data_IF_270367746562
#
_entry.id   IF_270367746562
#
_cell.length_a   1.000
_cell.length_b   1.000
_cell.length_c   1.000
_cell.angle_alpha   90.00
_cell.angle_beta   90.00
_cell.angle_gamma   90.00
#
_symmetry.space_group_name_H-M   'P 1'
#
loop_
_entity.id
_entity.type
_entity.pdbx_description
1 polymer ?
#
# COMPACT_ATOMS: atom_id res chain seq x y z
N UNK A 1 1.66 12.75 -9.80
CA UNK A 1 1.61 11.70 -8.84
C UNK A 1 1.11 10.82 -7.51
N UNK A 2 0.76 9.63 -7.56
CA UNK A 2 0.04 9.26 -6.48
C UNK A 2 0.61 9.27 -5.23
N UNK A 3 -0.52 9.79 -4.38
CA UNK A 3 -0.26 10.66 -3.27
C UNK A 3 -0.17 9.45 -1.86
N UNK A 4 1.06 8.69 -1.03
CA UNK A 4 0.92 7.72 -0.45
C UNK A 4 0.01 8.56 1.07
N UNK A 5 -0.97 7.53 1.66
CA UNK A 5 -1.98 7.91 2.37
C UNK A 5 -1.92 6.97 3.65
N UNK A 6 -2.59 6.93 4.47
CA UNK A 6 -2.72 6.10 6.06
C UNK A 6 -3.63 5.46 5.09
N UNK A 7 -2.97 3.58 5.31
CA UNK A 7 -4.19 2.62 4.99
C UNK A 7 -5.36 2.52 5.86
N UNK A 8 -5.77 3.00 6.88
CA UNK A 8 -6.66 2.59 7.34
C UNK A 8 -7.58 1.59 6.95
N UNK A 9 -7.06 0.19 7.43
CA UNK A 9 -7.24 -0.63 7.88
C UNK A 9 -7.82 -1.91 8.74
N UNK A 10 -7.80 -1.11 9.45
CA UNK A 10 -7.77 -1.56 11.35
C UNK A 10 -6.54 -2.53 11.72
N UNK A 11 -5.52 -2.89 10.75
CA UNK A 11 -4.28 -3.03 11.05
C UNK A 11 -3.35 -1.93 11.93
N UNK A 12 -2.35 -2.22 12.73
CA UNK A 12 -1.00 -1.61 13.14
C UNK A 12 -0.47 -0.74 12.13
N UNK A 13 -1.04 0.87 12.29
CA UNK A 13 0.00 1.22 11.33
C UNK A 13 1.07 2.02 11.97
N UNK A 14 2.39 1.90 11.23
CA UNK A 14 3.65 2.64 11.66
C UNK A 14 3.98 3.49 10.38
N UNK A 15 5.14 4.16 10.50
CA UNK A 15 5.96 5.49 9.61
C UNK A 15 7.34 4.77 9.27
N UNK A 16 7.15 4.69 8.04
CA UNK A 16 8.24 3.89 7.25
C UNK A 16 9.49 4.84 6.61
N UNK A 17 10.52 4.84 6.61
CA UNK A 17 11.69 5.85 6.25
C UNK A 17 11.67 7.38 6.74
N UNK A 18 11.29 7.64 8.23
CA UNK A 18 11.16 8.74 8.01
C UNK A 18 12.45 9.05 8.49
N UNK A 19 13.64 8.23 8.94
CA UNK A 19 14.73 8.74 9.09
C UNK A 19 15.70 8.71 7.88
N UNK A 20 15.49 8.32 6.82
CA UNK A 20 15.81 7.80 5.15
C UNK A 20 15.70 9.52 4.88
N UNK A 21 16.20 10.46 4.22
CA UNK A 21 16.23 11.77 3.78
C UNK A 21 15.86 11.32 2.28
N UNK A 22 16.40 10.61 1.55
CA UNK A 22 16.49 9.96 0.01
C UNK A 22 15.16 9.43 -0.12
N UNK A 23 14.49 8.93 0.42
CA UNK A 23 12.97 8.47 0.46
C UNK A 23 11.95 9.19 1.06
N UNK A 24 10.64 8.92 0.18
CA UNK A 24 9.29 9.85 0.89
C UNK A 24 9.15 8.88 1.82
N UNK A 25 8.84 9.18 3.13
CA UNK A 25 8.16 9.00 4.60
C UNK A 25 7.08 7.90 4.10
N UNK A 26 6.38 7.42 4.25
CA UNK A 26 5.11 6.62 4.04
C UNK A 26 4.50 5.87 4.92
N UNK A 27 3.27 5.86 5.53
CA UNK A 27 2.53 5.26 6.62
C UNK A 27 2.42 4.20 5.54
N UNK A 28 2.44 2.83 6.42
CA UNK A 28 2.15 1.43 6.17
C UNK A 28 1.34 0.81 7.13
N UNK A 29 0.60 -0.06 6.93
CA UNK A 29 -0.25 -1.17 7.76
C UNK A 29 0.76 -2.02 8.12
N UNK A 30 0.88 -2.68 9.18
CA UNK A 30 1.39 -4.12 9.40
C UNK A 30 0.43 -5.42 8.98
N UNK A 31 0.15 -6.18 8.60
CA UNK A 31 -0.66 -6.85 8.05
C UNK A 31 -0.17 -8.28 8.73
N UNK A 32 -1.28 -9.54 9.78
CA UNK A 32 -0.43 -10.59 9.61
C UNK A 32 -1.76 -11.43 8.86
N UNK A 33 -1.12 -12.24 7.68
CA UNK A 33 -2.08 -13.22 6.86
C UNK A 33 -2.51 -14.36 7.71
N UNK A 34 -3.31 -15.15 7.56
CA UNK A 34 -3.91 -16.22 8.19
C UNK A 34 -2.57 -17.25 8.35
N UNK A 35 -1.91 -17.29 7.59
CA UNK A 35 -0.86 -18.48 7.07
C UNK A 35 0.68 -17.98 8.70
N UNK A 36 0.33 -17.28 8.75
CA UNK A 36 1.58 -16.21 10.18
C UNK A 36 2.11 -15.71 9.20
N UNK A 37 2.33 -15.09 8.05
CA UNK A 37 2.85 -14.20 7.18
C UNK A 37 2.88 -13.00 7.53
N UNK A 38 3.97 -12.15 8.02
CA UNK A 38 3.67 -10.34 8.32
C UNK A 38 3.84 -9.60 7.03
N UNK A 39 3.37 -9.04 6.23
CA UNK A 39 3.83 -8.09 5.59
C UNK A 39 3.45 -6.93 5.62
N UNK A 40 3.85 -5.43 4.77
CA UNK A 40 3.39 -4.58 4.73
C UNK A 40 2.35 -3.77 3.82
N UNK A 41 1.63 -3.26 4.05
CA UNK A 41 0.59 -2.89 2.88
C UNK A 41 0.47 -1.11 2.99
N UNK A 42 0.49 -0.44 1.65
CA UNK A 42 0.57 0.97 1.50
C UNK A 42 -0.75 1.09 0.74
N UNK A 43 -1.31 2.55 0.96
CA UNK A 43 -2.37 3.21 0.06
C UNK A 43 -1.95 4.17 -0.79
N UNK A 44 -2.60 4.01 -1.98
CA UNK A 44 -1.76 5.34 -2.93
C UNK A 44 -3.52 6.04 -3.08
N UNK A 45 -3.65 7.17 -2.82
CA UNK A 45 -5.10 8.56 -3.20
C UNK A 45 -4.28 9.04 -4.66
N UNK A 46 -5.19 8.42 -5.52
CA UNK A 46 -4.98 8.97 -6.89
C UNK A 46 -6.05 10.14 -6.64
N UNK A 47 -5.55 11.44 -7.96
CA UNK A 47 -6.31 12.42 -8.22
C UNK A 47 -7.43 12.27 -8.95
N UNK A 48 -8.00 13.22 -9.45
CA UNK A 48 -9.13 12.90 -10.78
C UNK A 48 -8.57 12.80 -12.21
N UNK A 49 -7.24 13.81 -12.66
CA UNK A 49 -6.71 12.83 -13.33
C UNK A 49 -5.87 12.09 -13.81
N UNK A 50 -5.52 11.55 -12.91
CA UNK A 50 -4.57 10.05 -12.33
C UNK A 50 -5.90 9.14 -12.88
N UNK A 51 -6.62 9.45 -12.10
CA UNK A 51 -8.24 8.49 -12.27
C UNK A 51 -8.66 8.39 -13.81
N UNK A 52 -8.84 9.44 -14.73
CA UNK A 52 -8.73 10.15 -15.52
C UNK A 52 -8.13 8.93 -16.89
N UNK A 53 -6.91 8.89 -16.78
CA UNK A 53 -5.46 8.69 -17.08
C UNK A 53 -6.28 6.92 -17.28
N UNK A 54 -5.96 6.47 -15.69
CA UNK A 54 -5.78 4.97 -15.97
C UNK A 54 -7.71 4.45 -16.82
N UNK A 55 -8.78 5.34 -16.43
CA UNK A 55 -9.97 4.81 -17.17
C UNK A 55 -9.62 4.99 -18.77
N UNK A 56 -9.47 5.58 -19.41
CA UNK A 56 -8.74 5.83 -20.78
C UNK A 56 -7.70 4.58 -21.20
N UNK A 57 -7.12 3.95 -20.61
CA UNK A 57 -6.48 2.64 -20.74
C UNK A 57 -5.18 2.67 -20.61
N UNK A 58 -4.28 3.71 -19.99
CA UNK A 58 -2.75 4.18 -19.58
C UNK A 58 -2.45 3.12 -18.34
N UNK A 59 -1.35 2.59 -18.68
CA UNK A 59 -0.73 1.38 -17.63
C UNK A 59 -0.13 1.96 -15.97
N UNK A 60 0.23 1.37 -15.47
CA UNK A 60 0.18 1.45 -13.93
C UNK A 60 1.55 0.53 -13.50
N UNK A 61 2.78 1.44 -13.82
CA UNK A 61 4.03 0.87 -13.37
C UNK A 61 4.80 0.96 -12.14
N UNK A 62 5.07 -0.40 -11.71
CA UNK A 62 5.45 -0.23 -10.24
C UNK A 62 7.30 -0.71 -10.13
N UNK A 63 8.20 -0.16 -10.51
CA UNK A 63 9.91 0.01 -10.53
C UNK A 63 10.17 -0.42 -8.89
N UNK A 64 10.75 -1.04 -8.87
CA UNK A 64 11.15 -2.23 -6.99
C UNK A 64 12.56 -2.28 -6.95
N UNK A 65 13.41 -1.32 -6.52
CA UNK A 65 14.69 -1.02 -6.29
C UNK A 65 15.35 -2.30 -5.74
N UNK A 66 14.95 -3.66 -5.38
CA UNK A 66 15.63 -4.29 -4.15
C UNK A 66 17.32 -4.77 -4.48
N UNK A 67 18.23 -4.27 -5.07
CA UNK A 67 19.60 -4.57 -5.73
C UNK A 67 19.72 -6.16 -5.51
N UNK A 68 19.05 -6.57 -6.25
CA UNK A 68 19.13 -7.95 -6.85
C UNK A 68 18.71 -9.04 -4.86
N UNK A 69 18.49 -8.48 -4.31
CA UNK A 69 18.11 -9.35 -2.66
C UNK A 69 16.83 -9.56 -2.78
N UNK A 70 16.30 -10.41 -1.73
CA UNK A 70 14.61 -10.64 -1.60
C UNK A 70 13.73 -10.09 -1.96
N UNK A 71 13.14 -9.85 -3.12
CA UNK A 71 11.93 -8.94 -2.61
C UNK A 71 11.13 -10.07 -2.81
N UNK A 72 10.19 -9.34 -1.24
CA UNK A 72 8.94 -9.93 -0.63
C UNK A 72 8.04 -9.99 -1.41
N UNK A 73 6.89 -10.00 -1.25
CA UNK A 73 5.72 -10.75 -1.88
C UNK A 73 4.93 -9.52 -2.40
N UNK A 74 4.31 -8.97 -3.59
CA UNK A 74 4.04 -7.87 -3.52
C UNK A 74 2.25 -7.59 -4.73
N UNK A 75 1.62 -7.30 -3.47
CA UNK A 75 0.04 -7.67 -4.35
C UNK A 75 -0.18 -6.45 -4.09
N UNK A 76 -0.85 -5.65 -5.89
CA UNK A 76 -1.37 -4.41 -6.35
C UNK A 76 -3.20 -4.65 -6.59
N UNK A 77 -3.97 -4.23 -5.72
CA UNK A 77 -5.52 -4.51 -6.03
C UNK A 77 -6.05 -3.19 -5.88
N UNK A 78 -7.19 -3.01 -6.69
CA UNK A 78 -8.13 -2.38 -7.02
C UNK A 78 -9.19 -2.37 -5.90
N UNK A 79 -9.43 -1.44 -4.80
CA UNK A 79 -10.60 -1.68 -3.68
C UNK A 79 -9.95 -1.68 -2.52
N UNK A 80 -11.24 -3.03 -1.29
CA UNK A 80 -10.74 -3.23 -0.34
C UNK A 80 -10.24 -4.72 -0.59
N UNK A 81 -8.83 -5.22 -0.09
CA UNK A 81 -8.40 -6.53 0.15
C UNK A 81 -9.66 -7.48 0.93
N UNK A 82 -9.55 -8.85 0.21
CA UNK A 82 -10.11 -9.33 1.03
C UNK A 82 -9.79 -10.02 2.57
N UNK A 83 -8.63 -10.24 2.51
CA UNK A 83 -8.07 -10.20 4.00
C UNK A 83 -8.78 -9.38 4.94
N UNK A 84 -8.77 -8.07 4.70
CA UNK A 84 -9.26 -6.86 5.29
C UNK A 84 -10.17 -6.86 6.32
N UNK A 85 -10.08 -6.74 7.85
CA UNK A 85 -11.17 -7.40 8.64
C UNK A 85 -12.30 -6.13 8.64
N UNK A 86 -13.52 -6.62 8.52
CA UNK A 86 -14.50 -5.47 8.56
C UNK A 86 -15.14 -4.72 9.39
N UNK A 87 -14.94 -3.15 8.76
CA UNK A 87 -15.69 -2.10 9.56
C UNK A 87 -16.19 -1.96 10.67
N UNK A 88 -17.09 -3.06 10.62
CA UNK A 88 -18.41 -2.96 11.55
C UNK A 88 -17.93 -3.80 13.30
N UNK A 89 -16.69 -3.58 13.07
CA UNK A 89 -16.08 -4.07 14.56
C UNK A 89 -16.19 -3.57 15.61
N UNK A 90 -16.67 -1.92 15.43
CA UNK A 90 -16.63 -0.89 16.60
C UNK A 90 -17.98 0.24 16.51
N UNK A 91 -18.89 -0.60 17.26
CA UNK A 91 -20.22 -0.34 18.16
C UNK A 91 -20.23 -0.80 19.61
#
# INVERSE_FOLDING_TARGET
MPRAVAPRVGCREIMMAEEQPEYLTCCVAVVEYSDGTVGTMTRWKLDDAERAEIAAGEDVYLTLMCFGQPMQPIQLEIGRPDWAPDEEAKK
#
